data_IF_268645474052
#
_entry.id   IF_268645474052
#
_cell.length_a   1.000
_cell.length_b   1.000
_cell.length_c   1.000
_cell.angle_alpha   90.00
_cell.angle_beta   90.00
_cell.angle_gamma   90.00
#
_symmetry.space_group_name_H-M   'P 1'
#
loop_
_entity.id
_entity.type
_entity.pdbx_description
1 polymer ?
#
# COMPACT_ATOMS: atom_id res chain seq x y z
N UNK A 1 13.63 -0.69 -9.57
CA UNK A 1 14.97 -0.89 -9.47
C UNK A 1 15.38 -1.98 -10.79
N UNK A 2 15.24 -3.07 -10.11
CA UNK A 2 15.65 -4.67 -10.59
C UNK A 2 15.61 -4.61 -12.39
N UNK A 3 14.38 -4.24 -13.03
CA UNK A 3 14.67 -3.84 -14.60
C UNK A 3 15.42 -3.41 -14.57
N UNK A 4 15.77 -1.87 -14.29
CA UNK A 4 17.17 -0.71 -14.81
C UNK A 4 18.28 -1.85 -14.39
N UNK A 5 18.50 -2.60 -13.35
CA UNK A 5 19.59 -3.16 -13.02
C UNK A 5 20.31 -4.46 -13.96
N UNK A 6 18.90 -4.88 -14.68
CA UNK A 6 19.25 -6.16 -15.30
C UNK A 6 19.25 -5.81 -16.79
N UNK A 7 19.06 -4.81 -17.12
CA UNK A 7 18.81 -4.05 -18.56
C UNK A 7 20.18 -3.40 -18.14
N UNK A 8 20.99 -2.82 -17.48
CA UNK A 8 22.21 -2.24 -17.25
C UNK A 8 23.50 -3.73 -17.03
N UNK A 9 23.13 -5.22 -17.15
CA UNK A 9 24.23 -6.01 -16.62
C UNK A 9 24.44 -6.74 -15.67
N UNK A 10 23.62 -5.98 -14.54
CA UNK A 10 23.30 -6.42 -13.10
C UNK A 10 22.83 -7.56 -13.51
N UNK A 11 22.88 -8.49 -12.00
CA UNK A 11 22.20 -9.94 -11.99
C UNK A 11 21.30 -9.43 -10.48
N UNK A 12 20.54 -8.80 -10.84
CA UNK A 12 19.61 -8.09 -9.44
C UNK A 12 18.95 -9.75 -8.88
N UNK A 13 18.93 -9.63 -7.64
CA UNK A 13 17.78 -10.47 -6.59
C UNK A 13 16.88 -10.02 -5.85
N UNK A 14 15.27 -10.02 -5.73
CA UNK A 14 14.52 -9.73 -5.34
C UNK A 14 14.15 -10.67 -4.32
N UNK A 15 14.13 -10.28 -2.90
CA UNK A 15 13.75 -10.82 -2.03
C UNK A 15 12.21 -10.32 -1.58
N UNK A 16 11.29 -11.29 -1.44
CA UNK A 16 9.88 -11.00 -0.88
C UNK A 16 9.40 -11.85 0.14
N UNK A 17 8.87 -11.05 1.03
CA UNK A 17 8.69 -12.09 2.43
C UNK A 17 7.09 -12.18 1.71
N UNK A 18 6.28 -12.15 1.04
CA UNK A 18 4.97 -12.31 0.64
C UNK A 18 4.93 -13.93 -0.43
N UNK A 19 4.08 -13.96 -0.85
CA UNK A 19 3.94 -15.07 -1.81
C UNK A 19 3.31 -14.14 -3.47
N UNK A 20 3.27 -13.33 -3.41
CA UNK A 20 3.35 -12.38 -4.40
C UNK A 20 3.91 -11.08 -4.39
N UNK A 21 4.21 -10.36 -5.48
CA UNK A 21 4.94 -8.78 -5.30
C UNK A 21 3.92 -8.32 -5.43
N UNK A 22 3.88 -6.46 -5.47
CA UNK A 22 3.49 -5.57 -5.56
C UNK A 22 3.41 -4.83 -4.13
N UNK A 23 3.04 -5.72 -2.81
CA UNK A 23 3.04 -5.01 -1.68
C UNK A 23 2.02 -4.05 -1.53
N UNK A 24 2.31 -2.65 -0.64
CA UNK A 24 0.40 -1.97 -0.45
C UNK A 24 0.04 -1.54 -1.80
N UNK A 25 0.72 -1.47 -3.09
CA UNK A 25 0.26 -1.43 -4.60
C UNK A 25 -1.15 -2.65 -4.62
N UNK A 26 -1.17 -3.54 -4.04
CA UNK A 26 -1.99 -4.40 -4.18
C UNK A 26 -3.61 -4.20 -3.09
N UNK A 27 -2.98 -3.35 -2.31
CA UNK A 27 -4.43 -2.57 -1.74
C UNK A 27 -4.72 -1.57 -2.50
N UNK A 28 -4.03 -0.58 -3.16
CA UNK A 28 -4.27 0.57 -3.89
C UNK A 28 -5.19 0.07 -4.82
N UNK A 29 -5.36 -0.99 -5.48
CA UNK A 29 -6.23 -0.56 -6.26
C UNK A 29 -7.68 -1.15 -5.44
N UNK A 30 -8.30 -1.64 -3.85
CA UNK A 30 -9.24 -2.11 -3.83
C UNK A 30 -10.39 -0.68 -3.52
N UNK A 31 -9.41 0.45 -3.29
CA UNK A 31 -10.38 1.45 -3.79
C UNK A 31 -11.11 1.58 -4.68
N UNK A 32 -12.44 2.45 -5.16
CA UNK A 32 -13.17 2.23 -6.55
C UNK A 32 -12.52 3.33 -7.28
N UNK A 33 -12.74 3.19 -8.58
CA UNK A 33 -12.24 2.90 -9.91
C UNK A 33 -10.15 2.75 -10.18
N UNK A 34 -9.69 2.30 -9.08
CA UNK A 34 -8.53 1.86 -8.95
C UNK A 34 -7.99 0.54 -9.61
N UNK A 35 -8.89 -0.23 -10.56
CA UNK A 35 -8.54 -1.45 -10.80
C UNK A 35 -7.28 -1.68 -11.61
N UNK A 36 -7.04 -0.74 -12.48
CA UNK A 36 -5.99 -0.55 -13.40
C UNK A 36 -4.50 -0.29 -12.24
N UNK A 37 -4.71 -0.48 -11.28
CA UNK A 37 -3.08 -0.58 -10.06
C UNK A 37 -2.52 -1.75 -10.73
N UNK A 38 -2.97 -2.99 -10.56
CA UNK A 38 -3.10 -4.60 -10.91
C UNK A 38 -1.88 -4.44 -12.11
N UNK A 39 -2.54 -4.10 -13.15
CA UNK A 39 -1.57 -3.79 -14.49
C UNK A 39 -0.07 -3.16 -14.01
N UNK A 40 0.03 -2.56 -13.42
CA UNK A 40 1.24 -1.65 -12.65
C UNK A 40 2.06 -2.86 -12.34
N UNK A 41 1.81 -3.41 -11.01
CA UNK A 41 2.99 -4.24 -10.91
C UNK A 41 2.91 -5.13 -11.56
N UNK A 42 2.09 -5.77 -12.28
CA UNK A 42 2.02 -7.03 -12.79
C UNK A 42 3.63 -6.75 -14.03
N UNK A 43 3.15 -5.88 -14.54
CA UNK A 43 3.94 -5.20 -15.67
C UNK A 43 5.22 -4.91 -15.23
N UNK A 44 5.61 -4.50 -14.32
CA UNK A 44 7.02 -4.46 -13.38
C UNK A 44 7.28 -5.53 -13.19
N UNK A 45 6.69 -6.73 -12.42
CA UNK A 45 7.37 -7.89 -11.88
C UNK A 45 7.69 -8.38 -13.26
N UNK A 46 6.99 -8.41 -14.47
CA UNK A 46 7.07 -9.24 -16.05
C UNK A 46 8.53 -8.74 -16.40
N UNK A 47 8.66 -7.04 -16.84
CA UNK A 47 9.64 -6.09 -16.83
C UNK A 47 11.02 -6.60 -16.69
N UNK A 48 11.29 -7.07 -14.98
CA UNK A 48 12.05 -7.28 -14.01
C UNK A 48 12.64 -8.49 -14.46
N UNK A 49 11.56 -9.89 -14.38
CA UNK A 49 11.93 -11.05 -15.14
C UNK A 49 12.43 -11.11 -16.57
N UNK A 50 12.38 -10.30 -17.14
CA UNK A 50 12.71 -10.57 -18.73
C UNK A 50 13.73 -10.07 -18.81
N UNK A 51 14.29 -8.79 -17.87
CA UNK A 51 15.50 -8.48 -17.47
C UNK A 51 16.32 -9.05 -16.77
N UNK A 52 16.22 -9.94 -16.60
CA UNK A 52 16.81 -11.19 -15.68
C UNK A 52 16.81 -11.51 -13.95
N UNK A 53 16.07 -10.66 -13.71
CA UNK A 53 16.15 -10.56 -12.12
C UNK A 53 15.65 -11.89 -11.93
N UNK A 54 16.61 -12.70 -10.65
CA UNK A 54 15.48 -13.40 -9.89
C UNK A 54 14.84 -12.90 -9.16
N UNK A 55 13.44 -13.74 -8.83
CA UNK A 55 12.61 -12.76 -7.87
C UNK A 55 12.21 -13.95 -6.86
N UNK A 56 12.63 -13.94 -5.65
CA UNK A 56 12.34 -15.10 -4.60
C UNK A 56 11.23 -14.94 -3.70
N UNK A 57 9.95 -15.09 -3.94
CA UNK A 57 8.94 -15.70 -3.22
C UNK A 57 8.78 -16.12 -1.59
N UNK A 58 8.33 -15.62 -1.24
CA UNK A 58 7.87 -16.14 0.91
C UNK A 58 9.23 -16.23 1.20
N UNK A 59 10.47 -14.98 0.99
CA UNK A 59 11.64 -15.10 1.12
C UNK A 59 11.53 -13.34 1.82
N UNK A 60 11.66 -13.53 3.41
CA UNK A 60 12.10 -12.51 4.29
C UNK A 60 13.62 -12.30 4.15
N UNK A 61 13.90 -11.38 4.09
CA UNK A 61 15.42 -10.87 3.63
C UNK A 61 15.84 -10.86 5.05
N UNK A 62 16.89 -11.13 5.87
CA UNK A 62 17.78 -11.36 6.33
C UNK A 62 19.54 -10.59 6.91
N UNK A 63 19.91 -10.26 7.57
CA UNK A 63 21.60 -9.99 7.41
C UNK A 63 22.07 -11.33 7.31
N UNK A 64 22.08 -12.82 7.61
CA UNK A 64 22.95 -13.67 7.23
C UNK A 64 22.90 -14.16 6.13
N UNK A 65 21.61 -14.17 5.27
CA UNK A 65 21.20 -14.22 3.99
C UNK A 65 21.90 -13.42 3.06
N UNK A 66 21.97 -12.09 3.44
CA UNK A 66 22.73 -10.41 2.74
C UNK A 66 24.28 -10.74 2.65
N UNK A 67 25.41 -11.66 3.93
CA UNK A 67 26.03 -11.61 3.79
C UNK A 67 26.44 -13.12 3.34
N UNK A 68 25.87 -14.32 3.04
CA UNK A 68 25.69 -15.45 2.08
C UNK A 68 25.73 -15.17 0.62
N UNK A 69 24.88 -14.22 0.15
CA UNK A 69 24.61 -13.76 -0.88
C UNK A 69 25.58 -12.81 -1.09
N UNK A 70 26.49 -12.06 -0.74
CA UNK A 70 27.97 -11.21 -0.70
C UNK A 70 27.28 -10.02 -2.17
N UNK A 71 26.67 -9.82 -2.25
CA UNK A 71 26.06 -8.43 -3.11
C UNK A 71 26.82 -7.44 -3.14
N UNK A 72 27.05 -6.95 -4.29
CA UNK A 72 27.81 -5.15 -4.71
C UNK A 72 27.19 -4.59 -3.95
N UNK A 73 25.63 -4.42 -4.11
CA UNK A 73 24.82 -3.23 -2.84
C UNK A 73 23.37 -4.01 -2.83
N UNK A 74 22.85 -3.34 -1.46
CA UNK A 74 21.87 -3.70 -1.49
C UNK A 74 21.00 -2.26 -1.48
N UNK A 75 19.52 -3.10 -2.17
CA UNK A 75 18.67 -1.72 -2.21
C UNK A 75 17.43 -2.14 -1.49
N UNK A 76 17.24 -1.03 -0.28
CA UNK A 76 16.12 -1.18 0.45
C UNK A 76 14.34 -0.86 0.21
N UNK A 77 14.13 -1.84 -0.10
CA UNK A 77 12.42 -1.46 -0.77
C UNK A 77 11.25 -2.17 -0.01
N UNK A 78 11.52 -2.09 1.35
CA UNK A 78 10.63 -2.68 1.71
C UNK A 78 9.64 -2.12 2.32
N UNK A 79 9.05 -1.03 1.65
CA UNK A 79 7.53 -0.21 2.03
C UNK A 79 7.88 0.15 3.14
N UNK A 80 6.74 0.55 3.86
CA UNK A 80 6.11 0.77 5.27
C UNK A 80 4.98 0.54 6.11
N UNK A 81 4.89 0.90 7.17
CA UNK A 81 3.85 0.38 7.64
C UNK A 81 2.92 0.74 8.20
N UNK A 82 1.54 0.95 8.28
CA UNK A 82 0.72 1.80 9.26
C UNK A 82 1.02 2.22 10.40
N UNK A 83 1.28 3.61 10.98
CA UNK A 83 1.24 4.15 12.18
C UNK A 83 0.46 3.90 12.90
N UNK A 84 0.14 3.63 13.96
CA UNK A 84 -0.94 3.47 15.11
C UNK A 84 -0.86 5.27 15.94
N UNK A 85 -1.70 6.04 15.65
CA UNK A 85 -1.66 7.18 16.64
C UNK A 85 -1.69 6.70 17.98
N UNK A 86 -1.09 8.05 18.61
CA UNK A 86 -1.51 7.47 20.34
C UNK A 86 -2.78 8.38 20.46
N UNK A 87 -2.90 8.48 20.29
CA UNK A 87 -4.75 9.35 20.73
C UNK A 87 -5.60 7.86 21.78
N UNK A 88 -6.12 8.67 22.96
CA UNK A 88 -6.82 8.08 23.65
C UNK A 88 -7.60 6.62 23.28
N UNK A 89 -8.09 5.11 23.19
CA UNK A 89 -8.71 4.32 22.59
C UNK A 89 -8.38 3.73 21.27
N UNK A 90 -7.48 4.18 20.67
CA UNK A 90 -6.93 3.89 19.35
C UNK A 90 -6.54 2.19 19.33
N UNK A 91 -6.53 1.83 20.77
CA UNK A 91 -5.90 0.32 21.15
C UNK A 91 -7.28 -0.90 21.26
N UNK A 92 -8.35 0.00 21.25
CA UNK A 92 -9.92 -0.80 21.25
C UNK A 92 -10.44 -2.13 20.15
N UNK A 93 -10.97 -2.64 20.46
CA UNK A 93 -11.52 -4.04 19.33
C UNK A 93 -12.02 -3.48 18.59
N UNK A 94 -12.67 -2.43 18.52
CA UNK A 94 -13.78 -1.71 17.35
C UNK A 94 -12.44 -0.77 16.45
N UNK A 95 -11.34 -0.28 16.67
CA UNK A 95 -10.33 0.15 16.01
C UNK A 95 -9.74 -0.52 15.27
N UNK A 96 -9.67 -0.68 13.67
CA UNK A 96 -8.77 -1.78 12.58
C UNK A 96 -7.75 -0.23 11.88
N UNK A 97 -6.81 -0.88 11.10
CA UNK A 97 -5.88 -0.38 10.46
C UNK A 97 -7.14 -0.19 8.54
N UNK A 98 -6.75 1.13 8.20
CA UNK A 98 -6.74 0.81 6.85
C UNK A 98 -6.15 -0.19 6.20
N UNK A 99 -5.05 -1.05 6.02
CA UNK A 99 -4.71 -2.01 5.77
C UNK A 99 -6.00 -3.46 5.87
N UNK A 100 -6.32 -3.12 6.88
CA UNK A 100 -7.21 -4.41 7.57
C UNK A 100 -8.58 -4.23 7.04
N UNK A 101 -9.15 -3.05 6.47
CA UNK A 101 -10.23 -2.97 5.49
C UNK A 101 -9.85 -3.25 4.56
N UNK A 102 -9.05 -2.80 3.67
CA UNK A 102 -8.79 -3.00 2.09
C UNK A 102 -8.02 -4.20 1.70
N UNK A 103 -7.22 -5.15 2.82
CA UNK A 103 -7.21 -6.69 2.94
C UNK A 103 -8.06 -7.44 2.77
N UNK A 104 -9.36 -6.98 3.25
CA UNK A 104 -10.63 -7.82 3.59
C UNK A 104 -10.34 -8.62 4.84
N UNK A 105 -9.20 -8.31 5.97
CA UNK A 105 -9.47 -8.78 7.41
C UNK A 105 -10.76 -8.22 8.34
N UNK A 106 -10.64 -7.07 7.91
CA UNK A 106 -11.87 -6.48 8.90
C UNK A 106 -12.85 -5.96 7.65
N UNK A 107 -14.56 -6.75 7.94
CA UNK A 107 -15.46 -6.19 6.66
C UNK A 107 -16.45 -5.37 7.54
N UNK A 108 -16.86 -3.91 7.43
CA UNK A 108 -17.46 -3.63 7.56
C UNK A 108 -18.72 -3.38 6.76
N UNK A 109 -20.16 -3.30 7.36
CA UNK A 109 -21.34 -3.11 6.32
C UNK A 109 -22.76 -2.55 7.36
N UNK A 110 -22.89 -1.16 7.03
CA UNK A 110 -24.24 -1.00 7.41
C UNK A 110 -23.75 -0.29 8.97
N UNK A 111 -22.28 0.13 9.20
CA UNK A 111 -22.30 0.98 10.33
C UNK A 111 -21.95 2.36 10.00
N UNK A 112 -21.69 3.12 11.66
CA UNK A 112 -21.13 3.91 11.64
C UNK A 112 -19.67 3.88 11.42
N UNK A 113 -18.71 4.82 10.73
CA UNK A 113 -17.60 4.78 11.10
C UNK A 113 -16.73 6.29 10.88
N UNK A 114 -15.86 6.34 11.93
CA UNK A 114 -14.90 7.50 11.68
C UNK A 114 -13.59 7.23 11.27
N UNK A 115 -13.40 8.18 9.96
CA UNK A 115 -11.82 7.27 9.07
C UNK A 115 -11.13 8.91 10.11
N UNK A 116 -9.79 8.44 10.46
CA UNK A 116 -8.98 9.29 10.95
C UNK A 116 -7.66 9.76 10.04
N UNK A 117 -7.98 10.99 9.28
CA UNK A 117 -6.86 11.35 8.75
C UNK A 117 -7.46 11.82 7.51
N UNK A 118 -7.69 12.75 6.50
CA UNK A 118 -8.08 12.82 5.17
C UNK A 118 -6.86 12.78 4.07
N UNK A 119 -5.36 12.51 4.41
CA UNK A 119 -5.11 11.90 3.37
C UNK A 119 -5.46 10.89 2.03
N UNK A 120 -5.08 10.78 0.99
CA UNK A 120 -5.54 10.40 0.24
C UNK A 120 -6.31 8.87 0.45
N UNK A 121 -5.23 8.13 1.23
CA UNK A 121 -5.30 6.58 1.62
C UNK A 121 -6.53 6.61 2.29
N UNK A 122 -6.82 7.80 3.13
CA UNK A 122 -8.32 8.05 4.44
C UNK A 122 -9.93 8.22 3.49
N UNK A 123 -9.17 9.05 2.44
CA UNK A 123 -10.19 9.52 1.26
C UNK A 123 -10.73 8.08 0.93
N UNK A 124 -10.09 7.65 0.16
CA UNK A 124 -10.23 6.38 -0.83
C UNK A 124 -10.66 5.23 -0.24
N UNK A 125 -10.25 5.16 1.38
CA UNK A 125 -10.99 3.93 1.84
C UNK A 125 -12.63 4.27 2.33
N UNK A 126 -12.32 5.94 3.01
CA UNK A 126 -14.09 6.55 3.47
C UNK A 126 -14.73 5.95 1.85
N UNK A 127 -14.59 6.51 0.70
CA UNK A 127 -15.27 6.24 -0.49
C UNK A 127 -15.91 4.77 -0.44
N UNK A 128 -14.56 3.99 -0.64
CA UNK A 128 -14.89 2.50 -0.84
C UNK A 128 -16.11 2.08 0.56
N UNK A 129 -15.66 2.18 1.82
CA UNK A 129 -16.75 2.04 2.96
C UNK A 129 -17.94 2.91 2.86
N UNK A 130 -18.50 3.85 2.30
CA UNK A 130 -19.25 4.65 1.89
C UNK A 130 -19.87 3.94 0.82
N UNK A 131 -19.66 3.40 -0.46
CA UNK A 131 -20.04 2.53 -1.47
C UNK A 131 -20.64 1.45 -1.24
N UNK A 132 -19.94 0.84 0.24
CA UNK A 132 -20.72 -0.52 1.15
C UNK A 132 -21.79 -0.70 1.93
N UNK A 133 -22.40 1.12 1.93
CA UNK A 133 -23.50 1.38 2.13
C UNK A 133 -23.09 1.67 4.29
N UNK A 134 -22.01 1.96 4.57
CA UNK A 134 -21.38 2.73 5.90
C UNK A 134 -22.33 4.41 6.16
N UNK A 135 -22.63 4.42 7.40
CA UNK A 135 -22.27 5.80 7.19
C UNK A 135 -20.44 6.73 7.76
N UNK A 136 -19.96 6.91 6.79
CA UNK A 136 -18.79 7.46 7.44
C UNK A 136 -18.51 9.03 7.72
N UNK A 137 -17.67 9.43 8.90
CA UNK A 137 -17.40 10.88 8.95
C UNK A 137 -15.85 10.74 8.78
N UNK A 138 -15.02 11.27 8.54
CA UNK A 138 -13.67 11.72 8.45
C UNK A 138 -13.42 13.08 8.87
N UNK A 139 -12.50 12.54 9.93
CA UNK A 139 -11.94 13.19 11.00
C UNK A 139 -10.52 13.79 10.71
N UNK A 140 -9.96 15.24 10.48
CA UNK A 140 -8.99 15.78 10.10
C UNK A 140 -8.48 16.22 11.12
N UNK A 141 -7.50 16.59 11.47
CA UNK A 141 -6.82 17.53 12.22
C UNK A 141 -5.95 18.76 11.63
N UNK A 142 -5.76 18.74 10.41
CA UNK A 142 -5.92 20.00 9.78
C UNK A 142 -6.72 21.34 9.53
N UNK A 143 -6.51 22.21 8.96
CA UNK A 143 -8.05 22.90 9.07
C UNK A 143 -8.62 22.54 7.21
N UNK A 144 -8.12 21.81 6.37
CA UNK A 144 -8.53 22.05 5.14
C UNK A 144 -8.41 20.12 4.98
N UNK A 145 -9.66 19.38 4.11
CA UNK A 145 -9.45 18.10 3.54
C UNK A 145 -8.06 17.88 2.57
N UNK A 146 -7.48 17.01 2.92
CA UNK A 146 -6.33 16.46 1.83
C UNK A 146 -5.23 16.97 1.89
N UNK A 147 -4.57 17.63 3.05
CA UNK A 147 -3.98 18.90 3.09
C UNK A 147 -2.38 17.86 2.07
N UNK A 148 -1.71 18.76 1.28
CA UNK A 148 -0.89 18.31 0.39
C UNK A 148 -1.09 17.63 -0.53
N UNK A 149 -1.54 17.51 -1.61
CA UNK A 149 -2.96 16.78 -2.21
C UNK A 149 -3.04 17.74 -3.12
N UNK A 150 -2.82 19.17 -3.23
CA UNK A 150 -2.94 20.34 -4.67
C UNK A 150 -2.86 19.96 -6.13
N UNK A 151 -2.29 18.66 -6.22
CA UNK A 151 -2.03 17.97 -7.56
C UNK A 151 -3.47 16.60 -8.55
N UNK A 152 -4.11 16.66 -7.04
CA UNK A 152 -4.91 15.62 -7.56
C UNK A 152 -6.11 16.18 -7.21
N UNK A 153 -6.51 17.61 -7.18
CA UNK A 153 -7.75 18.09 -6.85
C UNK A 153 -9.22 17.60 -7.65
N UNK A 154 -9.02 16.83 -8.54
CA UNK A 154 -10.17 16.26 -9.26
C UNK A 154 -10.44 14.86 -8.64
N UNK A 155 -9.62 14.01 -8.30
CA UNK A 155 -10.18 12.72 -7.21
C UNK A 155 -10.60 13.45 -5.67
N UNK A 156 -10.38 14.31 -5.69
CA UNK A 156 -10.90 14.92 -4.42
C UNK A 156 -12.19 15.80 -4.31
N UNK A 157 -12.05 16.53 -5.41
CA UNK A 157 -13.76 16.91 -5.70
C UNK A 157 -15.17 16.12 -6.11
N UNK A 158 -14.22 14.54 -6.02
CA UNK A 158 -15.20 13.77 -6.91
C UNK A 158 -15.57 12.70 -5.34
N UNK A 159 -15.22 13.12 -4.41
CA UNK A 159 -15.20 12.34 -2.89
C UNK A 159 -15.68 13.10 -2.08
N UNK A 160 -16.16 14.81 -2.27
CA UNK A 160 -16.88 15.62 -1.30
C UNK A 160 -18.33 15.36 -1.68
#
# INVERSE_FOLDING_TARGET
AAEVLGKRGFQPIVLEKEAFVGGQLQLADKPPRKEKIDWCFEDLERAARRAGAEIRLNTKANSAMLKELNPYAVIIATGGDAIHPRIPGADQPHVCTVTEVLNGSVKLEGKQIAVIGSGMTGLETADLLAEQGNQVTIIEMADQIAPGTYHQHTEISSLA
#
